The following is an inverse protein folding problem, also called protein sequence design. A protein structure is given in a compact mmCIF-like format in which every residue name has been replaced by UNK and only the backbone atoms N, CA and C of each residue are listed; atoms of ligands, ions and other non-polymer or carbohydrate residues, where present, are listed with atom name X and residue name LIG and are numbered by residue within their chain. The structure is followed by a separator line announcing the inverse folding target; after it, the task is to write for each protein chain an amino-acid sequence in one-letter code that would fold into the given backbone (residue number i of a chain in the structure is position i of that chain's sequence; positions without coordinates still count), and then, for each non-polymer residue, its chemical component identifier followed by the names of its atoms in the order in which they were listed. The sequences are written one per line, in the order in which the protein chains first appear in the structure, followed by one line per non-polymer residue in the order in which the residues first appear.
data_IF_712185726222
#
_entry.id   IF_712185726222
#
_cell.length_a   1.000
_cell.length_b   1.000
_cell.length_c   1.000
_cell.angle_alpha   90.00
_cell.angle_beta   90.00
_cell.angle_gamma   90.00
#
_symmetry.space_group_name_H-M   'P 1'
#
loop_
_entity.id
_entity.type
_entity.pdbx_description
1 polymer ?
#
# COMPACT_ATOMS: atom_id res chain seq x y z
N UNK A 1 9.79 1.99 10.49
CA UNK A 1 9.04 1.84 11.68
C UNK A 1 7.56 2.23 11.90
N UNK A 2 7.11 3.45 11.52
CA UNK A 2 5.81 3.44 11.21
C UNK A 2 4.63 1.96 10.95
N UNK A 3 5.19 1.25 9.63
CA UNK A 3 4.28 0.74 9.20
C UNK A 3 4.58 -1.14 10.30
N UNK A 4 5.41 -1.33 10.80
CA UNK A 4 5.56 -2.25 12.20
C UNK A 4 4.81 -1.95 13.16
N UNK A 5 4.93 -0.52 13.20
CA UNK A 5 3.70 -0.46 14.59
C UNK A 5 2.26 -0.33 13.81
N UNK A 6 1.77 -0.01 12.96
CA UNK A 6 0.66 -0.12 12.22
C UNK A 6 0.12 -1.63 12.23
N UNK A 7 1.03 -2.38 11.92
CA UNK A 7 0.67 -4.22 11.76
C UNK A 7 0.74 -4.65 12.59
N UNK A 8 1.47 -3.65 14.31
CA UNK A 8 1.21 -4.66 15.44
C UNK A 8 -0.18 -4.19 15.98
N UNK A 9 -1.06 -3.16 15.69
CA UNK A 9 -2.25 -2.20 16.23
C UNK A 9 -3.48 -2.94 15.25
N UNK A 10 -3.28 -2.67 14.39
CA UNK A 10 -4.62 -3.03 13.30
C UNK A 10 -5.70 -4.51 13.45
N UNK A 11 -6.52 -4.30 13.38
CA UNK A 11 -6.98 -5.41 13.56
C UNK A 11 -7.97 -5.65 12.12
N UNK A 12 -7.12 -4.98 11.24
CA UNK A 12 -7.25 -5.22 9.82
C UNK A 12 -7.14 -6.78 9.34
N UNK A 13 -8.10 -7.16 8.15
CA UNK A 13 -7.83 -8.69 7.97
C UNK A 13 -6.42 -8.40 6.78
N UNK A 14 -5.56 -8.77 6.80
CA UNK A 14 -4.19 -8.21 5.47
C UNK A 14 -3.76 -10.24 4.92
N UNK A 15 -4.01 -9.70 3.61
CA UNK A 15 -3.42 -11.28 2.87
C UNK A 15 -1.93 -10.68 2.10
N UNK A 16 -1.15 -11.21 2.57
CA UNK A 16 0.26 -11.19 1.78
C UNK A 16 0.75 -11.47 0.36
N UNK A 17 0.99 -10.52 -0.56
CA UNK A 17 1.34 -11.04 -1.98
C UNK A 17 2.64 -10.92 -1.99
N UNK A 18 3.58 -11.74 -2.50
CA UNK A 18 4.65 -11.94 -3.67
C UNK A 18 5.91 -12.36 -2.21
N UNK A 19 7.36 -11.66 -2.23
CA UNK A 19 8.42 -12.22 -1.56
C UNK A 19 7.88 -12.41 0.23
N UNK A 20 8.04 -13.52 1.08
CA UNK A 20 8.02 -13.65 2.29
C UNK A 20 8.05 -12.50 2.58
N UNK A 21 7.84 -11.78 3.66
CA UNK A 21 8.16 -10.75 5.05
C UNK A 21 8.79 -12.16 5.69
N UNK A 22 10.09 -11.46 5.90
CA UNK A 22 10.59 -12.36 7.34
C UNK A 22 9.99 -11.64 8.29
N UNK A 23 10.72 -12.27 9.34
CA UNK A 23 10.30 -11.48 11.17
C UNK A 23 10.02 -10.04 10.80
N UNK A 24 8.55 -9.87 11.63
CA UNK A 24 8.33 -8.58 11.47
C UNK A 24 9.29 -7.41 12.15
N UNK A 25 10.12 -7.83 13.01
CA UNK A 25 11.57 -7.44 13.10
C UNK A 25 12.45 -6.72 11.72
N UNK A 26 12.60 -7.50 10.65
CA UNK A 26 13.05 -7.36 9.71
C UNK A 26 12.70 -6.30 8.69
N UNK A 27 11.21 -6.09 8.40
CA UNK A 27 10.95 -5.17 7.76
C UNK A 27 11.53 -3.74 7.46
N UNK A 28 12.40 -3.50 8.02
CA UNK A 28 13.38 -1.96 8.33
C UNK A 28 14.35 -2.52 7.41
N UNK A 29 14.82 -3.28 6.71
CA UNK A 29 16.21 -4.62 6.51
C UNK A 29 15.29 -5.19 5.06
N UNK A 30 14.20 -4.73 4.52
CA UNK A 30 13.83 -5.17 3.14
C UNK A 30 15.26 -4.62 1.91
N UNK A 31 16.36 -4.90 2.21
CA UNK A 31 17.63 -4.52 1.33
C UNK A 31 17.67 -5.37 -0.22
N UNK A 32 16.75 -5.12 -0.99
CA UNK A 32 16.66 -5.39 -2.10
C UNK A 32 15.80 -5.14 -3.23
N UNK A 33 15.82 -4.04 -3.61
CA UNK A 33 14.85 -3.56 -4.74
C UNK A 33 13.34 -3.66 -4.83
N UNK A 34 12.53 -3.82 -3.43
CA UNK A 34 11.08 -4.48 -3.15
C UNK A 34 10.52 -3.32 -3.16
N UNK A 35 9.46 -2.94 -3.43
CA UNK A 35 8.30 -2.21 -3.22
C UNK A 35 7.66 -2.70 -2.35
N UNK A 36 7.51 -2.44 -0.90
CA UNK A 36 6.35 -2.92 -0.21
C UNK A 36 4.92 -1.82 -0.36
N UNK A 37 3.93 -2.36 -0.54
CA UNK A 37 2.47 -1.52 -0.99
C UNK A 37 1.44 -2.48 -0.13
N UNK A 38 1.31 -1.28 1.06
CA UNK A 38 0.06 -1.84 1.66
C UNK A 38 -1.34 -1.04 1.56
N UNK A 39 -2.71 -1.96 1.03
CA UNK A 39 -3.59 -1.18 0.36
C UNK A 39 -4.96 -1.91 0.84
N UNK A 40 -5.74 -0.80 1.07
CA UNK A 40 -6.88 -1.16 1.77
C UNK A 40 -8.58 -0.59 1.18
N UNK A 41 -9.16 -1.55 1.41
CA UNK A 41 -10.74 -0.86 0.42
C UNK A 41 -11.96 -0.16 1.38
N UNK A 42 -10.98 0.22 2.39
CA UNK A 42 -11.68 1.08 3.47
C UNK A 42 -11.33 2.07 4.44
N UNK A 43 -11.80 2.85 4.44
CA UNK A 43 -11.21 4.72 5.35
C UNK A 43 -12.19 4.88 5.68
N UNK A 44 -11.68 5.11 7.52
CA UNK A 44 -12.58 5.46 8.43
C UNK A 44 -12.00 6.66 9.12
N UNK A 45 -12.66 8.39 9.05
CA UNK A 45 -11.55 9.46 8.88
C UNK A 45 -10.39 9.27 8.84
N UNK A 46 -9.34 9.33 9.26
CA UNK A 46 -8.01 9.27 9.20
C UNK A 46 -7.18 8.14 9.37
N UNK A 47 -7.86 7.17 9.55
CA UNK A 47 -7.74 5.51 9.89
C UNK A 47 -7.67 4.73 8.44
N UNK A 48 -6.27 4.32 7.91
CA UNK A 48 -7.14 3.04 7.11
C UNK A 48 -7.21 1.87 7.33
N UNK A 49 -7.90 0.78 6.86
CA UNK A 49 -8.53 -0.07 7.42
C UNK A 49 -9.35 -1.44 6.45
N UNK A 50 -10.04 -2.12 6.92
CA UNK A 50 -11.15 -2.82 6.14
C UNK A 50 -9.82 -4.10 5.70
N UNK A 51 -10.42 -4.63 4.34
CA UNK A 51 -9.77 -5.64 4.01
C UNK A 51 -8.02 -4.94 3.31
N UNK A 52 -7.04 -5.32 3.43
CA UNK A 52 -6.36 -4.61 3.39
C UNK A 52 -5.46 -6.07 2.52
N UNK A 53 -4.47 -5.67 1.56
CA UNK A 53 -3.23 -6.11 1.08
C UNK A 53 -1.63 -6.09 1.31
N UNK A 54 -0.82 -6.84 1.35
CA UNK A 54 0.22 -5.91 1.41
C UNK A 54 0.93 -7.05 0.47
N UNK A 55 1.40 -6.09 -0.48
CA UNK A 55 2.59 -6.27 -1.87
C UNK A 55 3.79 -6.31 -1.53
N UNK A 56 4.60 -6.60 -1.64
CA UNK A 56 6.04 -7.01 -1.44
C UNK A 56 6.69 -7.76 -2.36
N UNK A 57 7.06 -7.20 -3.43
CA UNK A 57 7.82 -7.26 -4.55
C UNK A 57 8.55 -6.46 -5.41
N UNK A 58 9.13 -6.48 -6.61
CA UNK A 58 9.86 -5.70 -7.27
C UNK A 58 8.57 -4.46 -8.46
N UNK A 59 9.27 -3.90 -9.56
CA UNK A 59 8.48 -3.53 -9.97
C UNK A 59 7.21 -4.36 -10.86
N UNK A 60 6.20 -3.98 -10.86
CA UNK A 60 4.76 -4.85 -11.07
C UNK A 60 4.05 -3.58 -11.39
N UNK A 61 2.50 -3.97 -12.21
CA UNK A 61 1.10 -3.77 -12.38
C UNK A 61 0.78 -4.48 -11.37
N UNK A 62 0.01 -3.98 -10.15
CA UNK A 62 -0.60 -4.71 -9.33
C UNK A 62 -2.10 -4.49 -9.63
N UNK A 63 -3.09 -5.47 -9.82
CA UNK A 63 -4.45 -4.96 -10.01
C UNK A 63 -4.99 -4.99 -8.13
N UNK A 64 -5.96 -3.88 -8.22
CA UNK A 64 -6.05 -3.55 -6.89
C UNK A 64 -7.35 -2.65 -6.85
N UNK A 65 -8.75 -3.33 -7.63
CA UNK A 65 -10.11 -2.70 -7.35
C UNK A 65 -10.68 -2.20 -5.82
N UNK A 66 -11.25 -1.00 -5.97
CA UNK A 66 -11.18 -0.36 -4.67
C UNK A 66 -10.78 -0.07 -3.44
N UNK A 67 -9.58 0.41 -3.61
CA UNK A 67 -8.73 0.84 -3.11
C UNK A 67 -8.95 2.02 -2.62
N UNK A 68 -9.14 2.34 -1.06
CA UNK A 68 -9.66 3.76 -0.68
C UNK A 68 -8.26 4.50 0.23
N UNK A 69 -7.47 3.26 0.42
CA UNK A 69 -5.75 4.01 1.13
C UNK A 69 -5.18 3.36 0.93
N UNK A 70 -4.28 3.55 0.76
CA UNK A 70 -2.35 2.87 0.46
C UNK A 70 -1.45 4.00 1.04
N UNK A 71 -0.41 2.68 1.90
CA UNK A 71 1.01 2.78 2.16
C UNK A 71 1.57 2.84 1.54
N UNK A 72 3.05 2.90 0.68
CA UNK A 72 4.49 2.46 0.13
C UNK A 72 5.48 2.58 0.86
N UNK A 73 6.62 1.73 1.08
CA UNK A 73 7.87 1.78 1.39
C UNK A 73 8.96 2.59 0.10
N UNK A 74 8.18 3.00 -0.82
CA UNK A 74 8.64 4.08 -2.02
C UNK A 74 7.45 4.60 -2.89
N UNK A 75 7.94 5.36 -3.40
CA UNK A 75 7.28 6.17 -4.58
C UNK A 75 6.58 5.21 -5.41
N UNK A 76 5.21 4.80 -5.36
CA UNK A 76 4.46 4.32 -5.96
C UNK A 76 3.37 4.92 -7.42
N UNK A 77 3.09 4.68 -8.04
CA UNK A 77 1.93 5.32 -8.60
C UNK A 77 0.68 4.63 -8.58
N UNK A 78 -0.23 5.23 -8.25
CA UNK A 78 -2.08 4.67 -8.06
C UNK A 78 -2.65 4.89 -8.73
N UNK A 79 -3.49 4.06 -9.99
CA UNK A 79 -4.56 4.81 -10.80
C UNK A 79 -5.88 4.16 -10.86
N UNK A 80 -6.91 4.90 -11.61
CA UNK A 80 -8.35 4.48 -11.55
C UNK A 80 -8.25 3.51 -12.41
N UNK A 81 -7.77 3.37 -13.23
CA UNK A 81 -7.70 1.80 -14.23
C UNK A 81 -7.42 0.71 -14.10
N UNK A 82 -7.63 -0.09 -14.53
CA UNK A 82 -6.99 -2.14 -13.83
C UNK A 82 -5.99 -2.04 -14.06
N UNK A 83 -5.30 -1.45 -15.15
CA UNK A 83 -3.78 -2.23 -16.04
C UNK A 83 -2.96 -1.25 -15.76
N UNK A 84 -3.02 -0.20 -14.71
CA UNK A 84 -1.91 0.69 -14.27
C UNK A 84 -2.12 2.01 -15.89
N UNK A 85 -3.13 1.92 -16.16
CA UNK A 85 -3.56 2.80 -16.98
C UNK A 85 -4.76 3.98 -16.31
N UNK A 86 -4.92 4.67 -17.45
CA UNK A 86 -5.93 6.11 -16.87
C UNK A 86 -5.10 6.92 -16.13
N UNK A 87 -5.63 7.56 -15.18
CA UNK A 87 -5.06 8.73 -14.57
C UNK A 87 -4.59 8.23 -13.38
N UNK A 88 -3.15 8.16 -13.58
CA UNK A 88 -2.29 7.84 -12.95
C UNK A 88 -1.62 9.08 -11.64
N UNK A 89 -1.58 8.45 -10.33
CA UNK A 89 -1.20 9.86 -8.93
C UNK A 89 0.12 9.25 -8.65
N UNK A 90 1.21 9.32 -8.57
CA UNK A 90 1.91 9.24 -7.19
C UNK A 90 1.86 9.45 -6.32
N UNK A 91 2.41 8.49 -4.88
CA UNK A 91 2.26 8.20 -3.48
C UNK A 91 2.73 9.70 -2.92
N UNK A 92 4.20 9.76 -3.46
CA UNK A 92 4.68 11.10 -2.99
C UNK A 92 4.32 12.84 -3.34
N UNK A 93 2.52 12.40 -4.15
CA UNK A 93 1.83 13.39 -4.22
C UNK A 93 0.92 12.63 -3.37
N UNK A 94 0.84 12.90 -2.68
CA UNK A 94 -0.40 12.13 -1.81
C UNK A 94 -1.11 13.98 -1.31
N UNK A 95 -2.08 13.74 -1.84
CA UNK A 95 -2.79 15.18 -1.27
C UNK A 95 -3.86 14.85 0.31
N UNK A 96 -4.15 13.67 0.86
CA UNK A 96 -4.69 13.61 2.07
C UNK A 96 -3.97 12.85 2.53
N UNK A 97 -2.86 13.19 3.33
CA UNK A 97 -2.27 12.11 4.34
C UNK A 97 -3.18 11.61 5.64
N UNK A 98 -2.79 10.18 6.34
CA UNK A 98 -3.60 9.66 6.67
C UNK A 98 -2.71 9.52 8.25
N UNK A 99 -3.14 8.49 8.96
CA UNK A 99 -2.27 8.00 10.03
C UNK A 99 -1.63 6.97 9.69
N UNK A 100 -0.14 6.88 10.27
CA UNK A 100 1.02 5.84 10.07
C UNK A 100 1.60 5.55 8.48
N UNK A 101 1.59 7.18 8.17
CA UNK A 101 2.13 7.01 7.19
C UNK A 101 1.50 6.99 5.22
N UNK A 102 -0.26 6.48 5.47
CA UNK A 102 -1.01 6.03 4.69
C UNK A 102 -1.26 7.37 3.76
N UNK A 103 -2.13 7.27 2.77
CA UNK A 103 -2.72 8.29 1.98
C UNK A 103 -3.91 8.08 1.81
N UNK A 104 -5.08 8.73 1.24
CA UNK A 104 -6.19 8.29 1.23
C UNK A 104 -6.25 8.51 -0.51
N UNK A 105 -6.73 7.63 -1.34
CA UNK A 105 -6.31 7.22 -2.53
C UNK A 105 -7.70 6.58 -2.81
N UNK A 106 -8.84 7.38 -2.81
CA UNK A 106 -10.52 6.52 -2.89
C UNK A 106 -10.48 6.25 -4.37
N UNK A 107 -11.07 5.22 -4.93
CA UNK A 107 -11.52 4.98 -6.07
C UNK A 107 -9.83 4.49 -7.07
N UNK A 108 -8.88 3.97 -6.42
CA UNK A 108 -7.56 3.44 -7.02
C UNK A 108 -8.08 2.14 -7.08
N UNK A 109 -7.47 1.67 -8.52
CA UNK A 109 -8.14 0.26 -9.01
C UNK A 109 -6.93 -0.54 -9.67
N UNK A 110 -5.56 0.19 -9.90
CA UNK A 110 -4.53 -0.37 -9.83
C UNK A 110 -3.48 0.08 -9.46
N UNK A 111 -2.28 -0.30 -8.64
CA UNK A 111 -0.85 0.23 -8.16
C UNK A 111 0.46 -0.11 -9.05
N UNK A 112 0.68 0.67 -9.20
CA UNK A 112 2.31 0.44 -10.09
C UNK A 112 3.74 0.93 -8.97
N UNK A 113 4.52 -0.62 -8.99
CA UNK A 113 5.78 -0.21 -8.36
C UNK A 113 7.13 -0.56 -9.57
N UNK A 114 7.78 0.42 -8.89
CA UNK A 114 9.37 0.53 -9.45
C UNK A 114 10.31 0.00 -8.68
#
# INVERSE_FOLDING_TARGET
EQLQDWLSKTDANITYVGKPIGDISTLSKCQGGTTMVVYCSSQAANVCGGSCTMFNGGATCIHAPGTNCLFASSNVGFCDGDDCDGSCNQFSSCGTPLDNGFCSTPGTSSIITS
#
